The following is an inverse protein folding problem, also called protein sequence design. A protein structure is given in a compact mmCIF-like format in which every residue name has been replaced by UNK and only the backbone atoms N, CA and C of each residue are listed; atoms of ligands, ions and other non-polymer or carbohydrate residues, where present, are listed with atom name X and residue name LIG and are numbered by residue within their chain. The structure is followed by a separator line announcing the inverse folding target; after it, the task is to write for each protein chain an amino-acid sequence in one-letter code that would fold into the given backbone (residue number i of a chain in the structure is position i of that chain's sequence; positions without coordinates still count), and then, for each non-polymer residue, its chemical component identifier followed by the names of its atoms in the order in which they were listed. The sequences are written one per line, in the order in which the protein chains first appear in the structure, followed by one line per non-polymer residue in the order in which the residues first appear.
data_IF_511618209180
#
_entry.id   IF_511618209180
#
_cell.length_a   1.000
_cell.length_b   1.000
_cell.length_c   1.000
_cell.angle_alpha   90.00
_cell.angle_beta   90.00
_cell.angle_gamma   90.00
#
_symmetry.space_group_name_H-M   'P 1'
#
loop_
_entity.id
_entity.type
_entity.pdbx_description
1 polymer ?
#
# COMPACT_ATOMS: atom_id res chain seq x y z
N UNK A 1 14.63 14.93 -24.84
CA UNK A 1 15.09 14.46 -24.29
C UNK A 1 13.59 12.95 -23.16
N UNK A 2 13.68 11.97 -23.27
CA UNK A 2 12.95 10.91 -22.51
C UNK A 2 12.85 11.63 -20.99
N UNK A 3 12.19 11.78 -20.49
CA UNK A 3 11.26 12.01 -19.52
C UNK A 3 12.41 10.82 -17.99
N UNK A 4 12.98 11.34 -17.03
CA UNK A 4 13.27 10.42 -16.30
C UNK A 4 13.04 10.49 -14.72
N UNK A 5 12.92 9.40 -14.62
CA UNK A 5 11.60 8.63 -12.72
C UNK A 5 12.82 8.20 -12.24
N UNK A 6 12.89 8.54 -11.04
CA UNK A 6 13.52 7.92 -9.69
C UNK A 6 12.34 7.50 -9.24
N UNK A 7 12.24 5.38 -8.70
CA UNK A 7 11.25 5.35 -8.07
C UNK A 7 12.07 4.85 -6.65
N UNK A 8 11.77 4.85 -5.54
CA UNK A 8 12.33 4.74 -4.21
C UNK A 8 11.28 3.44 -3.85
N UNK A 9 11.82 2.47 -3.73
CA UNK A 9 10.87 0.92 -3.79
C UNK A 9 10.49 0.63 -4.68
N UNK A 10 11.17 0.47 -5.81
CA UNK A 10 11.18 0.00 -7.20
C UNK A 10 11.13 -2.00 -7.70
N UNK A 11 11.96 -2.44 -6.03
CA UNK A 11 11.99 -3.75 -6.22
C UNK A 11 10.55 -4.15 -5.48
N UNK A 12 9.71 -3.71 -4.70
CA UNK A 12 8.73 -3.54 -3.85
C UNK A 12 7.49 -4.01 -4.75
N UNK A 13 6.47 -3.92 -4.20
CA UNK A 13 5.40 -4.90 -4.95
C UNK A 13 4.75 -4.11 -5.53
N UNK A 14 4.40 -2.50 -5.34
CA UNK A 14 4.05 -0.91 -5.81
C UNK A 14 5.10 -0.73 -6.85
N UNK A 15 6.51 -0.42 -6.10
CA UNK A 15 7.21 0.57 -7.24
C UNK A 15 7.38 -0.56 -8.53
N UNK A 16 7.41 -1.92 -8.32
CA UNK A 16 8.30 -2.65 -9.72
C UNK A 16 6.50 -2.47 -10.72
N UNK A 17 5.53 -2.82 -10.15
CA UNK A 17 4.47 -2.83 -11.33
C UNK A 17 4.50 -0.74 -12.06
N UNK A 18 5.04 0.19 -10.93
CA UNK A 18 5.56 1.77 -11.62
C UNK A 18 6.07 1.79 -12.82
N UNK A 19 7.37 1.10 -11.88
CA UNK A 19 8.32 1.41 -12.72
C UNK A 19 8.30 0.20 -13.73
N UNK A 20 7.79 -0.89 -14.46
CA UNK A 20 7.16 -1.44 -15.48
C UNK A 20 6.43 -0.93 -16.56
N UNK A 21 5.33 -0.21 -15.96
CA UNK A 21 4.65 0.69 -16.74
C UNK A 21 5.42 2.25 -17.15
N UNK A 22 6.29 2.70 -16.31
CA UNK A 22 6.64 3.77 -16.68
C UNK A 22 7.93 3.38 -17.79
N UNK A 23 8.57 2.32 -17.84
CA UNK A 23 9.26 1.59 -18.94
C UNK A 23 8.35 1.80 -20.40
N UNK A 24 7.36 0.94 -20.38
CA UNK A 24 6.39 0.96 -21.24
C UNK A 24 5.86 2.50 -21.97
N UNK A 25 6.00 3.29 -21.31
CA UNK A 25 5.63 4.77 -21.50
C UNK A 25 6.86 5.35 -22.07
N UNK A 26 8.24 4.70 -22.13
CA UNK A 26 9.28 5.49 -22.53
C UNK A 26 10.32 5.86 -21.90
N UNK A 27 9.64 6.21 -20.37
CA UNK A 27 10.81 7.08 -19.07
C UNK A 27 11.75 6.04 -19.17
N UNK A 28 13.07 6.82 -19.03
CA UNK A 28 13.91 6.37 -18.52
C UNK A 28 14.09 6.33 -17.07
N UNK A 29 13.90 4.88 -16.17
CA UNK A 29 13.62 4.37 -14.55
C UNK A 29 15.12 4.12 -13.95
N UNK A 30 15.18 4.93 -12.80
CA UNK A 30 16.10 4.62 -12.25
C UNK A 30 14.90 3.88 -10.79
N UNK A 31 15.81 3.19 -10.26
CA UNK A 31 15.69 2.59 -8.43
C UNK A 31 16.22 2.64 -7.67
N UNK A 32 15.79 3.08 -6.27
CA UNK A 32 16.31 2.70 -4.86
C UNK A 32 15.77 2.11 -4.62
N UNK A 33 16.25 0.83 -3.82
CA UNK A 33 15.99 -0.15 -3.39
C UNK A 33 16.51 -0.76 -1.95
N UNK A 34 15.90 -1.19 -0.90
CA UNK A 34 16.97 -1.92 0.36
C UNK A 34 17.21 -3.35 -0.31
N UNK A 35 18.61 -3.47 0.70
CA UNK A 35 19.06 -4.95 0.68
C UNK A 35 17.86 -5.41 1.66
N UNK A 36 17.04 -6.54 1.28
CA UNK A 36 16.33 -7.79 2.23
C UNK A 36 16.43 -9.09 2.00
N UNK A 37 15.34 -9.66 2.31
CA UNK A 37 16.17 -11.02 2.24
C UNK A 37 15.34 -11.78 1.09
N UNK A 38 14.58 -10.88 0.35
CA UNK A 38 13.86 -11.22 -0.77
C UNK A 38 15.07 -10.93 -1.99
N UNK A 39 15.47 -10.04 -1.72
CA UNK A 39 16.63 -9.51 -2.52
C UNK A 39 17.86 -10.40 -2.62
N UNK A 40 18.01 -10.47 -1.12
CA UNK A 40 19.57 -11.39 -1.20
C UNK A 40 19.95 -12.44 -1.62
N UNK A 41 18.32 -13.29 -1.53
CA UNK A 41 18.12 -14.32 -1.91
C UNK A 41 17.48 -15.03 -3.13
N UNK A 42 17.58 -13.89 -3.94
CA UNK A 42 16.69 -13.74 -5.61
C UNK A 42 18.02 -12.95 -6.42
N UNK A 43 18.41 -13.35 -7.65
CA UNK A 43 19.34 -12.68 -8.59
C UNK A 43 18.30 -11.44 -9.45
N UNK A 44 18.67 -10.56 -8.51
CA UNK A 44 17.75 -9.52 -9.42
C UNK A 44 17.71 -9.28 -11.15
N UNK A 45 18.49 -10.09 -11.28
CA UNK A 45 18.53 -10.01 -13.42
C UNK A 45 17.66 -11.32 -13.85
N UNK A 46 17.20 -11.75 -13.02
CA UNK A 46 16.37 -13.18 -13.15
C UNK A 46 14.74 -12.48 -13.45
N UNK A 47 13.99 -11.84 -12.81
CA UNK A 47 13.21 -11.09 -12.86
C UNK A 47 12.93 -9.54 -12.85
N UNK A 48 14.12 -8.43 -12.46
CA UNK A 48 13.68 -7.03 -12.56
C UNK A 48 14.34 -6.61 -14.07
N UNK A 49 13.76 -5.58 -14.63
CA UNK A 49 14.22 -5.25 -16.13
C UNK A 49 14.90 -4.34 -15.85
N UNK A 50 15.68 -5.15 -17.25
CA UNK A 50 17.82 -5.02 -17.31
C UNK A 50 17.41 -3.11 -17.79
N UNK A 51 16.66 -2.67 -18.14
CA UNK A 51 16.89 -1.05 -18.63
C UNK A 51 16.80 -0.60 -17.03
N UNK A 52 16.16 -0.93 -16.04
CA UNK A 52 15.99 -0.03 -14.84
C UNK A 52 17.28 0.16 -14.36
N UNK A 53 17.81 1.12 -13.99
CA UNK A 53 19.00 1.53 -13.01
C UNK A 53 18.82 1.20 -11.84
N UNK A 54 19.20 0.00 -10.86
CA UNK A 54 18.60 -0.06 -9.82
C UNK A 54 20.13 0.02 -8.60
N UNK A 55 20.10 1.13 -7.83
CA UNK A 55 20.91 1.70 -6.86
C UNK A 55 20.39 0.69 -5.10
N UNK A 56 21.10 0.07 -4.91
CA UNK A 56 20.90 -0.16 -2.87
C UNK A 56 21.33 0.55 -2.32
N UNK A 57 19.98 0.89 -1.69
CA UNK A 57 20.41 2.15 -0.33
C UNK A 57 19.23 2.16 0.32
N UNK A 58 19.81 1.85 1.57
CA UNK A 58 18.55 2.17 2.94
C UNK A 58 18.23 3.49 3.16
N UNK A 59 17.06 4.10 2.48
CA UNK A 59 16.33 5.49 2.52
C UNK A 59 16.29 6.09 4.03
N UNK A 60 16.27 4.88 4.91
CA UNK A 60 15.88 4.95 6.39
C UNK A 60 16.89 5.92 6.74
N UNK A 61 18.44 5.39 6.70
CA UNK A 61 19.79 5.24 7.20
C UNK A 61 20.78 6.51 6.33
N UNK A 62 20.59 6.60 5.22
CA UNK A 62 20.96 7.48 4.44
C UNK A 62 20.80 8.88 5.21
N UNK A 63 22.04 9.22 4.46
CA UNK A 63 21.50 10.90 4.39
C UNK A 63 20.84 12.13 3.84
N UNK A 64 20.89 12.96 3.85
CA UNK A 64 19.77 13.90 2.59
C UNK A 64 21.03 14.17 1.56
N UNK A 65 21.99 14.37 2.06
CA UNK A 65 22.89 14.68 0.86
C UNK A 65 23.21 13.43 -0.21
N UNK A 66 23.51 12.29 0.56
CA UNK A 66 23.11 11.02 -0.39
C UNK A 66 22.50 10.75 -1.52
N UNK A 67 21.23 11.58 -0.65
CA UNK A 67 19.79 11.04 -1.66
C UNK A 67 20.06 12.22 -2.52
N UNK A 68 20.56 13.57 -2.89
CA UNK A 68 20.33 14.03 -3.51
C UNK A 68 21.11 13.66 -4.99
N UNK A 69 22.79 13.57 -4.08
CA UNK A 69 23.07 13.45 -5.16
C UNK A 69 22.47 11.79 -6.10
N UNK A 70 21.60 10.74 -6.05
CA UNK A 70 21.41 9.93 -6.59
C UNK A 70 20.14 10.57 -7.30
N UNK A 71 19.10 11.71 -6.98
CA UNK A 71 17.96 12.42 -7.25
C UNK A 71 18.39 13.56 -8.87
N UNK A 72 19.88 13.89 -8.85
CA UNK A 72 20.35 14.26 -9.79
C UNK A 72 20.08 13.59 -11.45
N UNK A 73 19.30 15.32 -11.75
CA UNK A 73 18.63 14.85 -13.38
C UNK A 73 17.81 13.61 -13.36
N UNK A 74 17.12 13.37 -12.44
CA UNK A 74 15.87 12.96 -12.35
C UNK A 74 14.83 14.37 -12.55
N UNK A 75 13.70 13.99 -13.20
CA UNK A 75 12.18 14.84 -13.51
C UNK A 75 11.24 14.13 -12.76
N UNK A 76 11.03 13.49 -11.92
CA UNK A 76 10.10 12.90 -11.24
C UNK A 76 10.61 11.53 -10.17
N UNK A 77 9.57 12.00 -9.07
CA UNK A 77 9.96 10.97 -8.13
C UNK A 77 8.29 9.83 -7.92
N UNK A 78 8.79 8.80 -7.63
CA UNK A 78 7.64 8.02 -7.30
C UNK A 78 7.88 7.11 -6.13
N UNK A 79 7.96 7.18 -4.47
CA UNK A 79 7.82 6.61 -3.15
C UNK A 79 6.72 5.57 -3.07
N UNK A 80 7.06 4.65 -3.17
CA UNK A 80 6.69 3.23 -3.05
C UNK A 80 7.04 2.74 -1.93
N UNK A 81 8.19 3.30 -0.40
CA UNK A 81 8.71 3.21 0.54
C UNK A 81 7.47 2.86 1.93
N UNK A 82 7.47 1.68 2.76
CA UNK A 82 6.89 2.34 3.68
C UNK A 82 6.30 0.86 4.71
N UNK A 83 6.09 1.02 5.67
CA UNK A 83 5.51 0.00 6.75
C UNK A 83 3.79 -0.38 5.84
N UNK A 84 3.07 -1.22 6.05
CA UNK A 84 2.14 -0.92 5.99
C UNK A 84 1.50 -1.29 7.71
N UNK A 85 0.00 -1.14 7.73
CA UNK A 85 -0.96 -1.41 8.89
C UNK A 85 -1.04 -2.77 9.71
N UNK A 86 -0.68 -3.88 8.76
CA UNK A 86 -0.58 -4.82 9.10
C UNK A 86 0.51 -5.44 10.11
N UNK A 87 1.84 -4.63 10.29
CA UNK A 87 2.84 -5.07 10.81
C UNK A 87 2.74 -4.55 11.83
N UNK A 88 2.94 -5.39 13.13
CA UNK A 88 2.88 -5.06 14.81
C UNK A 88 4.27 -4.68 15.24
N UNK A 89 5.03 -3.82 15.18
CA UNK A 89 5.91 -3.52 15.90
C UNK A 89 6.39 -2.85 17.39
N UNK A 90 7.37 -3.49 17.92
CA UNK A 90 7.44 -3.35 19.72
C UNK A 90 6.90 -1.87 19.72
N UNK A 91 6.16 -1.96 20.93
CA UNK A 91 5.72 -0.66 20.99
C UNK A 91 6.81 0.43 21.79
N UNK A 92 6.51 1.85 21.54
CA UNK A 92 5.21 2.29 21.16
C UNK A 92 5.06 2.25 19.77
N UNK A 93 3.74 2.17 18.93
CA UNK A 93 3.92 1.86 17.46
C UNK A 93 4.22 3.04 16.72
N UNK A 94 3.39 4.56 16.99
CA UNK A 94 3.26 5.95 16.65
C UNK A 94 4.61 5.47 16.23
N UNK A 95 5.77 5.98 17.09
CA UNK A 95 7.35 5.91 16.63
C UNK A 95 7.97 5.32 15.88
N UNK A 96 7.43 3.66 15.82
CA UNK A 96 7.94 3.31 14.74
C UNK A 96 7.33 3.64 13.48
N UNK A 97 6.05 3.93 13.40
CA UNK A 97 5.03 4.54 11.84
C UNK A 97 6.27 5.92 11.66
N UNK A 98 5.84 6.88 12.33
CA UNK A 98 6.10 8.33 12.59
C UNK A 98 8.07 8.38 11.51
N UNK A 99 8.86 7.93 11.73
CA UNK A 99 9.90 7.62 11.53
C UNK A 99 10.28 7.24 10.10
N UNK A 100 9.33 6.40 9.67
CA UNK A 100 8.85 5.33 8.21
C UNK A 100 8.78 6.23 7.05
N UNK A 101 7.06 6.51 8.06
CA UNK A 101 6.44 6.75 7.01
C UNK A 101 6.59 8.55 7.42
N UNK A 102 6.38 9.66 7.86
CA UNK A 102 6.72 11.02 8.00
C UNK A 102 8.25 11.23 8.08
N UNK A 103 9.30 10.75 8.67
CA UNK A 103 10.24 11.93 8.80
C UNK A 103 10.78 11.38 7.58
N UNK A 104 11.05 10.13 7.69
CA UNK A 104 11.82 9.37 6.23
C UNK A 104 11.65 10.24 4.82
N UNK A 105 10.69 9.83 4.61
CA UNK A 105 9.82 10.06 3.54
C UNK A 105 9.44 11.45 3.67
N UNK A 106 9.51 12.50 4.40
CA UNK A 106 9.92 13.88 4.23
C UNK A 106 11.54 14.53 3.65
N UNK A 107 12.39 13.16 4.27
CA UNK A 107 13.53 13.54 4.19
C UNK A 107 14.05 13.19 2.40
N UNK A 108 13.81 12.19 1.90
CA UNK A 108 13.48 11.86 0.85
C UNK A 108 13.08 13.08 -0.24
N UNK A 109 11.59 13.06 -0.08
CA UNK A 109 11.27 14.66 -0.66
C UNK A 109 11.91 16.19 -1.08
N UNK A 110 12.78 16.24 0.60
CA UNK A 110 13.50 17.25 0.55
C UNK A 110 14.83 17.85 -0.57
N UNK A 111 15.34 16.01 -0.80
CA UNK A 111 16.23 15.53 -1.06
C UNK A 111 15.78 16.05 -2.54
N UNK A 112 14.80 15.27 -2.93
CA UNK A 112 14.38 15.04 -4.58
C UNK A 112 14.37 16.66 -5.01
N UNK A 113 13.38 17.64 -4.07
CA UNK A 113 13.25 19.20 -4.00
C UNK A 113 14.86 19.77 -4.66
N UNK A 114 15.81 19.57 -3.79
CA UNK A 114 17.10 20.12 -3.83
C UNK A 114 17.26 19.69 -5.15
N UNK A 115 17.62 18.47 -5.65
CA UNK A 115 18.12 17.91 -6.69
C UNK A 115 17.09 18.28 -7.99
N UNK A 116 16.10 19.65 -8.04
CA UNK A 116 15.98 19.57 -8.91
C UNK A 116 14.74 18.81 -9.50
N UNK A 117 14.32 17.92 -8.80
CA UNK A 117 13.10 16.69 -9.27
C UNK A 117 11.49 17.91 -9.37
N UNK A 118 10.87 17.77 -10.78
CA UNK A 118 9.75 18.74 -10.48
C UNK A 118 8.58 17.96 -10.03
N UNK A 119 8.65 17.08 -9.52
CA UNK A 119 6.97 16.21 -9.02
C UNK A 119 7.29 15.16 -8.69
N UNK A 120 7.20 15.35 -7.38
CA UNK A 120 7.07 13.51 -6.49
C UNK A 120 5.28 13.17 -6.44
N UNK A 121 5.34 12.07 -6.31
CA UNK A 121 4.06 11.48 -5.74
C UNK A 121 4.58 10.43 -4.99
N UNK A 122 3.39 10.41 -3.67
CA UNK A 122 4.00 9.52 -2.56
C UNK A 122 2.29 8.53 -2.51
N UNK A 123 2.61 7.09 -2.25
CA UNK A 123 2.12 5.78 -2.28
C UNK A 123 1.54 6.07 -0.32
N UNK A 124 0.31 6.52 -0.24
CA UNK A 124 -0.33 6.50 1.03
C UNK A 124 -1.17 5.34 1.05
N UNK A 125 -2.61 5.87 1.62
CA UNK A 125 -3.48 4.72 2.28
C UNK A 125 -4.90 5.78 2.43
N UNK A 126 -5.80 4.81 2.04
CA UNK A 126 -7.44 5.48 1.99
C UNK A 126 -7.54 5.75 3.22
N UNK A 127 -6.88 5.46 4.25
CA UNK A 127 -7.36 5.79 5.71
C UNK A 127 -7.86 7.49 6.37
N UNK A 128 -6.18 7.93 5.22
CA UNK A 128 -6.42 9.13 4.90
C UNK A 128 -7.16 10.05 4.43
N UNK A 129 -7.72 9.26 3.80
CA UNK A 129 -9.06 9.71 2.95
C UNK A 129 -10.38 9.82 3.84
N UNK A 130 -10.61 8.40 4.43
CA UNK A 130 -11.83 8.24 5.54
C UNK A 130 -11.39 8.94 6.76
N UNK A 131 -10.10 9.55 7.12
CA UNK A 131 -10.16 10.80 8.39
C UNK A 131 -10.62 11.84 7.81
N UNK A 132 -10.66 12.28 7.03
CA UNK A 132 -10.98 13.78 6.45
C UNK A 132 -12.24 13.17 5.94
N UNK A 133 -12.93 12.57 5.08
CA UNK A 133 -14.40 12.48 5.24
C UNK A 133 -14.87 12.34 6.80
N UNK A 134 -14.60 11.72 7.48
CA UNK A 134 -15.55 10.87 8.66
C UNK A 134 -14.73 11.80 10.36
N UNK A 135 -14.74 13.30 9.74
CA UNK A 135 -13.77 13.67 11.14
C UNK A 135 -14.39 13.11 12.81
N UNK A 136 -15.55 12.68 12.51
CA UNK A 136 -16.56 12.75 13.99
C UNK A 136 -16.14 11.26 14.71
N UNK A 137 -15.36 10.53 13.34
CA UNK A 137 -15.10 9.33 13.44
C UNK A 137 -13.54 9.37 14.59
N UNK A 138 -12.54 10.49 14.47
CA UNK A 138 -11.31 10.85 14.68
C UNK A 138 -10.52 9.62 14.96
N UNK A 139 -10.39 9.41 13.65
CA UNK A 139 -9.67 7.75 13.04
C UNK A 139 -7.91 8.11 13.18
N UNK A 140 -7.07 9.56 13.22
CA UNK A 140 -6.19 9.84 13.32
C UNK A 140 -5.58 10.00 14.86
N UNK A 141 -6.84 10.64 15.63
CA UNK A 141 -6.34 10.29 17.14
C UNK A 141 -6.39 8.86 17.58
N UNK A 142 -7.42 7.99 17.02
CA UNK A 142 -7.56 6.37 17.55
C UNK A 142 -6.13 5.73 17.10
N UNK A 143 -5.49 6.00 16.38
CA UNK A 143 -4.59 4.56 15.36
C UNK A 143 -3.40 5.33 14.98
N UNK A 144 -2.36 4.99 15.21
CA UNK A 144 -1.38 5.33 14.99
C UNK A 144 -1.05 5.42 13.63
N UNK A 145 -1.01 4.36 12.99
CA UNK A 145 -0.66 4.71 11.76
C UNK A 145 -0.86 5.51 10.52
N UNK A 146 -2.68 5.64 11.08
CA UNK A 146 -3.72 6.84 10.41
C UNK A 146 -3.25 7.82 10.26
N UNK A 147 -2.83 8.46 11.74
CA UNK A 147 -2.24 9.43 12.04
C UNK A 147 -0.58 10.00 11.52
N UNK A 148 0.07 8.75 11.35
CA UNK A 148 1.50 9.26 10.78
C UNK A 148 0.91 9.25 9.03
N UNK A 149 0.20 8.84 8.47
CA UNK A 149 -0.22 8.56 6.98
C UNK A 149 -1.17 10.23 6.62
N UNK A 150 -1.49 10.45 7.85
CA UNK A 150 -2.35 11.86 7.37
C UNK A 150 -1.18 13.02 7.90
N UNK A 151 -0.01 12.71 8.82
CA UNK A 151 1.05 13.83 9.13
C UNK A 151 2.00 13.97 8.06
N UNK A 152 2.29 12.67 6.93
CA UNK A 152 3.33 12.10 5.69
C UNK A 152 2.42 13.36 4.83
N UNK A 153 1.14 13.12 4.65
CA UNK A 153 0.61 14.17 3.73
C UNK A 153 0.77 15.57 4.08
N UNK A 154 0.55 15.79 5.02
CA UNK A 154 0.82 16.92 5.57
C UNK A 154 2.22 17.74 5.22
N UNK A 155 3.10 16.99 5.94
CA UNK A 155 4.71 17.33 5.80
C UNK A 155 4.95 17.64 4.62
N UNK A 156 4.80 16.70 3.58
CA UNK A 156 5.06 16.41 2.49
C UNK A 156 4.74 17.84 1.58
N UNK A 157 3.62 18.37 1.81
CA UNK A 157 2.94 19.67 0.94
C UNK A 157 3.57 20.91 1.44
N UNK A 158 3.72 20.83 3.02
CA UNK A 158 4.28 21.91 3.32
C UNK A 158 5.69 22.13 3.74
N UNK A 159 6.81 21.12 3.54
CA UNK A 159 7.87 21.70 3.20
C UNK A 159 8.57 21.79 1.85
N UNK A 160 7.59 21.33 0.63
CA UNK A 160 8.07 21.89 -0.43
C UNK A 160 8.27 23.39 -0.92
N UNK A 161 9.62 23.16 -1.80
CA UNK A 161 9.98 24.72 -2.39
C UNK A 161 9.07 24.87 -3.45
N UNK A 162 9.74 23.90 -4.62
CA UNK A 162 9.88 24.33 -6.27
C UNK A 162 9.33 23.12 -6.58
N UNK A 163 8.93 21.70 -5.78
CA UNK A 163 8.61 20.44 -6.67
C UNK A 163 6.96 20.36 -6.35
N UNK A 164 6.03 20.13 -7.04
CA UNK A 164 4.66 19.43 -7.01
C UNK A 164 4.70 18.21 -6.27
N UNK A 165 4.03 18.12 -5.35
CA UNK A 165 3.40 16.89 -4.81
C UNK A 165 2.32 16.33 -4.75
N UNK A 166 2.38 15.32 -5.15
CA UNK A 166 0.58 14.34 -5.55
C UNK A 166 0.78 13.04 -4.50
N UNK A 167 -0.18 12.90 -3.51
CA UNK A 167 -0.44 12.20 -2.80
C UNK A 167 -2.11 10.76 -3.14
N UNK A 168 -1.69 9.60 -3.24
CA UNK A 168 -2.18 8.86 -4.05
C UNK A 168 -2.56 7.60 -2.66
N UNK A 169 -3.86 7.72 -2.19
CA UNK A 169 -4.47 7.17 -0.90
C UNK A 169 -5.27 5.98 -1.64
N UNK A 170 -4.25 4.55 -1.20
CA UNK A 170 -4.40 3.51 -1.72
C UNK A 170 -5.34 2.42 -0.96
N UNK A 171 -6.14 1.91 -1.60
CA UNK A 171 -7.39 1.00 -0.96
C UNK A 171 -6.44 -1.03 -1.17
N UNK A 172 -7.63 -2.11 -0.89
CA UNK A 172 -7.00 -3.00 -0.62
C UNK A 172 -6.41 -3.48 -2.02
N UNK A 173 -5.07 -3.82 -2.36
CA UNK A 173 -4.36 -3.90 -3.52
C UNK A 173 -4.33 -5.72 -3.62
N UNK A 174 -4.78 -5.89 -4.80
CA UNK A 174 -4.72 -7.41 -5.74
C UNK A 174 -3.87 -7.79 -6.55
N UNK A 175 -3.18 -8.79 -6.67
CA UNK A 175 -2.06 -8.88 -7.67
C UNK A 175 -0.92 -9.84 -7.09
N UNK A 176 -0.11 -10.31 -7.94
CA UNK A 176 1.50 -10.63 -7.57
C UNK A 176 2.70 -10.26 -8.24
N UNK A 177 3.68 -10.88 -7.07
CA UNK A 177 5.23 -10.49 -7.99
C UNK A 177 5.75 -11.97 -8.01
N UNK A 178 6.59 -12.28 -9.22
CA UNK A 178 7.49 -13.56 -8.80
C UNK A 178 8.39 -13.56 -7.69
N UNK A 179 9.22 -12.13 -7.78
CA UNK A 179 10.07 -12.16 -6.38
C UNK A 179 9.75 -11.77 -5.04
N UNK A 180 8.64 -11.58 -4.71
CA UNK A 180 7.70 -11.80 -3.39
C UNK A 180 6.50 -12.73 -3.30
N UNK A 181 5.98 -13.02 -1.99
CA UNK A 181 5.06 -13.63 -1.56
C UNK A 181 4.02 -12.60 -1.10
N UNK A 182 2.71 -12.41 -1.65
CA UNK A 182 1.61 -10.99 -1.24
C UNK A 182 1.36 -11.16 0.16
N UNK A 183 1.47 -10.37 0.40
CA UNK A 183 1.14 -9.88 2.16
C UNK A 183 0.11 -10.83 2.77
N UNK A 184 -1.09 -10.67 1.49
CA UNK A 184 -2.10 -11.35 1.97
C UNK A 184 -2.44 -13.08 2.72
N UNK A 185 -1.16 -14.00 1.95
CA UNK A 185 -0.83 -15.30 2.51
C UNK A 185 -0.79 -15.57 4.34
N UNK A 186 0.92 -14.63 4.43
CA UNK A 186 1.23 -14.67 5.98
C UNK A 186 0.47 -14.16 7.18
N UNK A 187 0.24 -12.58 6.56
CA UNK A 187 -0.80 -11.68 7.32
C UNK A 187 -2.29 -12.38 7.65
N UNK A 188 -2.99 -12.54 6.61
CA UNK A 188 -4.31 -13.14 6.49
C UNK A 188 -4.50 -14.62 6.89
N UNK A 189 -4.45 -14.89 5.09
CA UNK A 189 -5.24 -16.37 4.84
C UNK A 189 -4.85 -17.64 5.43
N UNK A 190 -3.16 -17.99 5.88
CA UNK A 190 -2.38 -18.84 6.82
C UNK A 190 -3.02 -18.52 8.16
N UNK A 191 -3.02 -17.90 8.63
CA UNK A 191 -3.43 -17.80 10.03
C UNK A 191 -5.58 -17.33 10.20
N UNK A 192 -5.81 -17.00 9.34
CA UNK A 192 -7.50 -17.43 9.69
C UNK A 192 -8.07 -18.09 8.54
N UNK A 193 -8.00 -18.65 7.54
CA UNK A 193 -8.42 -18.97 6.44
C UNK A 193 -8.03 -20.46 5.52
N UNK A 194 -7.10 -20.69 5.64
CA UNK A 194 -6.65 -21.64 5.56
C UNK A 194 -6.71 -23.12 6.43
N UNK A 195 -7.03 -24.08 6.50
CA UNK A 195 -7.45 -24.95 7.02
C UNK A 195 -8.66 -24.80 8.31
N UNK A 196 -9.34 -23.38 7.69
CA UNK A 196 -10.77 -23.51 8.26
C UNK A 196 -11.78 -24.34 7.63
N UNK A 197 -12.74 -24.46 7.88
CA UNK A 197 -13.91 -25.30 6.92
C UNK A 197 -15.14 -23.99 6.93
N UNK A 198 -14.94 -23.45 8.11
CA UNK A 198 -15.70 -21.68 8.47
C UNK A 198 -15.02 -20.70 8.91
N UNK A 199 -14.88 -19.30 7.79
CA UNK A 199 -14.37 -18.17 8.08
C UNK A 199 -15.39 -17.80 8.93
N UNK A 200 -14.76 -16.58 10.26
CA UNK A 200 -15.49 -15.79 11.42
C UNK A 200 -14.81 -14.71 10.28
N UNK A 201 -15.44 -13.40 9.83
CA UNK A 201 -15.21 -12.26 9.36
C UNK A 201 -16.13 -11.07 8.94
N UNK A 202 -16.04 -10.10 9.47
CA UNK A 202 -17.31 -8.80 9.77
C UNK A 202 -17.39 -8.46 9.04
N UNK A 203 -18.78 -8.04 8.66
CA UNK A 203 -19.54 -7.92 7.68
C UNK A 203 -19.55 -6.85 6.79
N UNK A 204 -18.64 -6.35 6.81
CA UNK A 204 -18.36 -5.07 6.11
C UNK A 204 -18.09 -5.00 4.70
N UNK A 205 -17.50 -3.83 3.91
CA UNK A 205 -16.73 -3.92 2.88
C UNK A 205 -15.84 -2.63 2.82
N UNK A 206 -15.09 -3.32 1.84
CA UNK A 206 -14.06 -2.01 1.43
C UNK A 206 -14.25 -1.61 -0.36
N UNK A 207 -12.97 -1.38 -0.69
CA UNK A 207 -12.80 -0.86 -1.85
C UNK A 207 -11.34 -1.44 -2.22
N UNK A 208 -11.63 -2.13 -3.32
CA UNK A 208 -10.33 -3.30 -3.85
C UNK A 208 -9.87 -3.07 -5.19
N UNK A 209 -8.98 -3.02 -5.84
CA UNK A 209 -8.11 -2.65 -7.06
C UNK A 209 -7.23 -3.38 -7.00
N UNK A 210 -6.89 -3.95 -8.69
CA UNK A 210 -5.92 -4.82 -9.50
C UNK A 210 -4.37 -3.22 -9.13
N UNK A 211 -3.45 -4.18 -8.88
CA UNK A 211 -1.89 -3.67 -8.56
C UNK A 211 -1.73 -2.88 -10.18
N UNK A 212 -2.43 -3.20 -11.05
CA UNK A 212 -1.82 -2.64 -12.77
C UNK A 212 -2.64 -1.37 -12.54
N UNK A 213 -3.40 -0.95 -11.97
CA UNK A 213 -4.32 -0.22 -11.82
C UNK A 213 -3.80 1.09 -10.91
N UNK A 214 -2.32 0.23 -9.48
CA UNK A 214 -1.73 1.50 -9.01
C UNK A 214 -0.93 2.04 -9.71
N UNK A 215 0.01 1.23 -10.56
CA UNK A 215 0.54 1.88 -11.87
C UNK A 215 0.05 2.61 -12.12
N UNK A 216 -0.40 2.66 -13.10
CA UNK A 216 -1.68 3.62 -13.68
C UNK A 216 -1.66 5.00 -12.80
N UNK A 217 -2.01 4.56 -11.86
CA UNK A 217 -2.57 5.90 -10.94
C UNK A 217 -1.23 6.61 -10.49
N UNK A 218 0.03 5.62 -10.45
CA UNK A 218 1.28 6.51 -10.41
C UNK A 218 1.53 7.08 -11.43
N UNK A 219 1.78 6.83 -12.86
CA UNK A 219 1.96 7.66 -13.69
C UNK A 219 1.07 8.52 -14.25
N UNK A 220 -0.18 8.42 -14.25
CA UNK A 220 -1.56 9.36 -14.33
C UNK A 220 -1.60 10.28 -13.13
N UNK A 221 -0.86 9.87 -11.80
CA UNK A 221 -0.54 11.46 -11.34
C UNK A 221 0.55 12.50 -11.68
N UNK A 222 1.27 11.68 -12.22
CA UNK A 222 3.21 12.30 -12.40
C UNK A 222 2.41 12.85 -13.84
N UNK A 223 1.91 12.69 -14.57
CA UNK A 223 1.37 13.46 -15.92
C UNK A 223 0.27 14.46 -15.77
N UNK A 224 -1.01 13.80 -14.63
CA UNK A 224 -2.09 15.05 -14.29
C UNK A 224 -1.84 15.29 -13.39
N UNK A 225 -1.85 14.95 -12.25
CA UNK A 225 -2.20 14.87 -10.72
C UNK A 225 -1.76 16.06 -10.81
N UNK A 226 -2.75 17.36 -9.64
CA UNK A 226 -2.10 18.26 -9.38
C UNK A 226 -1.59 18.48 -8.44
N UNK A 227 -0.80 19.43 -8.06
CA UNK A 227 0.01 20.20 -6.75
C UNK A 227 -1.05 20.09 -5.84
N UNK A 228 -0.47 19.54 -4.57
CA UNK A 228 -1.05 19.62 -3.29
C UNK A 228 -2.34 18.54 -3.09
N UNK A 229 -2.82 18.23 -4.38
CA UNK A 229 -3.85 16.99 -4.28
C UNK A 229 -4.01 15.64 -3.52
N UNK A 230 -4.64 15.21 -3.08
CA UNK A 230 -4.93 13.50 -1.93
C UNK A 230 -6.12 13.15 -2.81
N UNK A 231 -5.48 11.96 -3.47
CA UNK A 231 -6.32 10.95 -4.18
C UNK A 231 -6.85 9.85 -4.36
N UNK A 232 -7.87 9.45 -3.24
CA UNK A 232 -8.56 8.18 -2.85
C UNK A 232 -8.91 7.22 -4.34
N UNK A 233 -7.28 6.41 -4.28
CA UNK A 233 -7.58 5.17 -5.30
C UNK A 233 -8.03 4.31 -5.33
N UNK A 234 -9.39 3.77 -6.22
CA UNK A 234 -10.01 2.91 -5.95
C UNK A 234 -10.78 2.34 -7.56
N UNK A 235 -10.94 0.69 -7.17
CA UNK A 235 -12.10 0.70 -8.31
C UNK A 235 -13.19 -0.15 -7.82
N UNK A 236 -13.01 -0.97 -7.53
CA UNK A 236 -14.94 -1.82 -6.42
C UNK A 236 -14.93 -2.19 -5.69
N UNK A 237 -16.20 -1.97 -5.53
CA UNK A 237 -16.68 -1.99 -3.68
C UNK A 237 -17.14 -3.64 -3.23
N UNK A 238 -16.15 -4.35 -2.81
CA UNK A 238 -16.96 -5.68 -2.46
C UNK A 238 -17.12 -5.74 -1.16
N UNK A 239 -17.78 -6.70 -0.66
CA UNK A 239 -17.80 -7.05 1.07
C UNK A 239 -16.88 -8.20 0.88
N UNK A 240 -15.93 -8.09 2.11
CA UNK A 240 -15.39 -8.72 2.68
C UNK A 240 -15.89 -10.45 3.12
N UNK A 241 -16.67 -10.24 2.59
CA UNK A 241 -17.61 -12.27 2.57
C UNK A 241 -17.41 -12.90 1.25
N UNK A 242 -18.04 -11.90 0.20
CA UNK A 242 -17.44 -11.77 -1.35
C UNK A 242 -15.53 -11.85 -1.48
N UNK A 243 -14.96 -11.50 -0.77
CA UNK A 243 -13.30 -11.27 -1.34
C UNK A 243 -13.26 -12.79 -0.75
N UNK A 244 -13.50 -13.08 0.62
CA UNK A 244 -12.81 -14.90 1.03
C UNK A 244 -13.77 -15.93 0.43
N UNK A 245 -14.87 -15.72 -0.45
CA UNK A 245 -15.33 -17.13 -0.30
C UNK A 245 -14.73 -16.99 -1.69
N UNK A 246 -14.39 -16.28 -3.07
CA UNK A 246 -13.61 -16.05 -4.17
C UNK A 246 -12.35 -15.75 -4.55
N UNK A 247 -11.59 -16.31 -3.06
CA UNK A 247 -10.36 -16.09 -3.32
C UNK A 247 -10.31 -17.82 -2.78
N UNK A 248 -11.34 -18.52 -2.09
CA UNK A 248 -11.32 -19.90 -1.53
C UNK A 248 -11.61 -20.69 -3.37
N UNK A 249 -12.48 -20.00 -3.64
CA UNK A 249 -13.20 -20.19 -4.96
C UNK A 249 -12.17 -20.27 -6.07
N UNK A 250 -10.55 -19.75 -5.80
CA UNK A 250 -10.00 -19.32 -6.98
C UNK A 250 -8.65 -20.84 -6.29
N UNK A 251 -9.18 -21.47 -5.36
CA UNK A 251 -8.81 -22.41 -5.16
C UNK A 251 -9.10 -24.11 -5.45
N UNK A 252 -10.25 -24.17 -5.67
CA UNK A 252 -11.29 -24.51 -5.74
C UNK A 252 -12.08 -25.28 -4.19
N UNK A 253 -11.60 -24.77 -2.99
CA UNK A 253 -12.10 -24.70 -2.52
C UNK A 253 -13.29 -23.85 -1.33
N UNK A 254 -14.73 -24.44 -1.41
CA UNK A 254 -15.85 -23.77 -0.86
C UNK A 254 -15.62 -23.57 0.15
N UNK A 255 -15.45 -22.50 0.94
CA UNK A 255 -15.89 -21.92 2.57
C UNK A 255 -16.89 -21.12 2.81
N UNK A 256 -17.85 -21.69 4.19
CA UNK A 256 -18.62 -20.83 4.43
C UNK A 256 -17.98 -19.89 5.24
N UNK A 257 -18.47 -18.77 4.88
CA UNK A 257 -17.89 -17.34 5.63
C UNK A 257 -19.27 -16.61 6.68
N UNK A 258 -18.89 -16.70 7.73
CA UNK A 258 -20.26 -16.48 8.49
C UNK A 258 -19.61 -14.88 8.86
N UNK A 259 -20.98 -14.09 9.43
CA UNK A 259 -20.65 -12.90 9.73
C UNK A 259 -21.41 -12.47 11.37
N UNK A 260 -20.20 -12.73 12.21
CA UNK A 260 -20.78 -12.75 13.44
C UNK A 260 -20.95 -11.01 13.79
N UNK A 261 -22.13 -10.81 14.88
CA UNK A 261 -22.32 -9.85 15.35
C UNK A 261 -21.03 -8.87 15.60
N UNK A 262 -21.25 -7.66 15.27
CA UNK A 262 -20.11 -7.09 15.37
C UNK A 262 -18.89 -6.77 17.27
N UNK A 263 -20.00 -6.95 18.10
CA UNK A 263 -19.48 -7.01 19.55
C UNK A 263 -18.39 -8.21 19.41
N UNK A 264 -18.55 -9.42 18.97
CA UNK A 264 -18.08 -10.65 19.32
C UNK A 264 -16.57 -10.54 18.26
N UNK A 265 -16.61 -10.00 16.91
CA UNK A 265 -15.61 -9.46 16.29
C UNK A 265 -14.46 -8.68 17.62
N UNK A 266 -15.14 -7.43 18.31
CA UNK A 266 -14.61 -6.78 18.84
C UNK A 266 -13.56 -7.59 20.04
N UNK A 267 -14.56 -8.47 20.85
CA UNK A 267 -13.79 -8.89 21.64
C UNK A 267 -12.58 -10.23 21.35
N UNK A 268 -12.86 -10.94 20.00
CA UNK A 268 -11.42 -11.51 19.50
C UNK A 268 -10.89 -10.32 19.14
N UNK A 269 -10.46 -8.82 18.24
CA UNK A 269 -10.13 -8.08 18.51
C UNK A 269 -8.89 -7.92 19.77
N UNK A 270 -9.67 -7.33 20.70
CA UNK A 270 -9.11 -7.37 22.25
C UNK A 270 -8.46 -8.34 22.65
N UNK A 271 -8.66 -9.53 21.99
CA UNK A 271 -7.96 -11.06 23.17
C UNK A 271 -6.34 -10.89 22.02
N UNK A 272 -6.68 -10.76 20.68
CA UNK A 272 -5.13 -10.62 19.88
C UNK A 272 -4.34 -9.57 20.47
N UNK A 273 -4.66 -8.08 20.21
CA UNK A 273 -4.37 -6.88 20.58
C UNK A 273 -3.66 -7.31 22.54
N UNK A 274 -4.54 -7.46 23.09
CA UNK A 274 -3.70 -8.16 24.66
C UNK A 274 -2.79 -9.19 24.73
N UNK A 275 -2.63 -9.76 23.69
CA UNK A 275 -1.74 -10.92 23.31
C UNK A 275 -0.36 -10.09 22.47
N UNK A 276 -0.44 -9.36 21.94
CA UNK A 276 0.83 -8.04 21.73
C UNK A 276 1.10 -7.41 22.76
N UNK A 277 0.07 -7.10 23.82
CA UNK A 277 0.74 -6.32 24.28
C UNK A 277 1.61 -6.57 25.51
N UNK A 278 1.13 -8.20 25.61
CA UNK A 278 2.00 -9.13 26.36
C UNK A 278 3.52 -9.46 25.90
N UNK A 279 3.52 -9.16 25.05
CA UNK A 279 5.10 -9.58 24.32
C UNK A 279 5.60 -7.65 24.13
N UNK A 280 5.08 -6.90 24.43
CA UNK A 280 5.65 -5.93 24.34
C UNK A 280 5.09 -5.08 23.03
N UNK A 281 4.49 -5.10 21.96
CA UNK A 281 3.86 -5.47 20.97
C UNK A 281 2.86 -4.37 21.28
N UNK A 282 3.07 -3.48 19.84
CA UNK A 282 1.62 -2.69 19.72
C UNK A 282 1.49 -2.43 18.10
N UNK A 283 -0.16 -2.62 17.76
CA UNK A 283 -0.56 -2.33 16.50
C UNK A 283 -0.89 -1.32 15.84
N UNK A 284 -0.51 -0.54 14.35
CA UNK A 284 -0.90 0.57 14.06
C UNK A 284 -2.08 0.77 13.79
N UNK A 285 -2.97 -0.02 14.28
CA UNK A 285 -4.59 0.29 14.29
C UNK A 285 -4.63 -0.17 15.82
N UNK A 286 -5.71 0.22 16.56
CA UNK A 286 -6.33 -0.29 17.60
C UNK A 286 -8.09 -1.19 16.81
N UNK A 287 -7.19 -2.36 17.39
CA UNK A 287 -7.94 -3.79 16.68
C UNK A 287 -9.52 -3.69 16.95
N UNK A 288 -9.68 -3.12 18.25
CA UNK A 288 -10.80 -2.98 18.66
C UNK A 288 -12.03 -1.98 17.74
N UNK A 289 -11.21 -1.09 17.64
CA UNK A 289 -12.27 0.05 17.35
C UNK A 289 -12.24 -0.24 15.37
N UNK A 290 -10.91 -0.55 15.04
CA UNK A 290 -11.34 -1.19 13.62
C UNK A 290 -12.37 -1.77 13.27
N UNK A 291 -12.04 -3.22 14.51
CA UNK A 291 -13.66 -3.83 14.27
C UNK A 291 -14.90 -3.46 14.34
N UNK A 292 -14.95 -2.66 15.16
CA UNK A 292 -16.15 -1.59 15.48
C UNK A 292 -16.54 -0.59 14.09
N UNK A 293 -15.44 0.30 14.23
CA UNK A 293 -16.01 1.33 13.32
C UNK A 293 -15.33 1.34 11.86
N UNK A 294 -14.80 0.49 11.78
CA UNK A 294 -13.99 0.13 10.19
C UNK A 294 -14.41 -1.07 9.50
N UNK A 295 -14.19 -2.24 10.32
CA UNK A 295 -14.44 -3.21 9.81
C UNK A 295 -16.07 -4.11 9.48
N UNK A 296 -16.60 -3.26 10.31
CA UNK A 296 -18.17 -3.82 10.33
C UNK A 296 -19.17 -2.80 9.40
N UNK A 297 -18.36 -2.40 8.74
CA UNK A 297 -19.87 -1.32 8.10
C UNK A 297 -18.63 -0.88 6.70
N UNK A 298 -19.49 -0.85 5.57
CA UNK A 298 -18.81 -0.49 4.34
C UNK A 298 -18.02 0.95 4.04
N UNK A 299 -16.81 0.56 4.71
CA UNK A 299 -16.20 1.60 4.49
C UNK A 299 -15.52 1.70 3.06
N UNK A 300 -15.86 2.65 2.11
CA UNK A 300 -15.99 2.34 0.67
C UNK A 300 -15.36 3.62 0.43
N UNK A 301 -14.69 4.09 -0.73
CA UNK A 301 -14.47 5.36 -1.58
C UNK A 301 -15.79 5.39 -2.47
N UNK A 302 -16.36 6.00 -2.76
CA UNK A 302 -17.65 6.42 -3.74
C UNK A 302 -17.43 6.37 -4.92
N UNK A 303 -18.62 5.55 -5.82
CA UNK A 303 -18.55 5.03 -7.13
C UNK A 303 -18.06 6.88 -8.17
N UNK A 304 -18.88 7.49 -7.45
CA UNK A 304 -18.90 8.95 -8.36
C UNK A 304 -17.31 9.52 -8.35
N UNK A 305 -16.68 9.16 -6.84
CA UNK A 305 -15.41 9.68 -6.60
C UNK A 305 -14.55 9.04 -7.39
N UNK A 306 -14.50 7.80 -7.39
CA UNK A 306 -13.61 7.27 -8.10
C UNK A 306 -13.48 7.28 -9.71
N UNK A 307 -14.75 6.89 -10.00
CA UNK A 307 -15.23 7.88 -11.38
C UNK A 307 -14.45 9.01 -11.83
N UNK A 308 -14.48 10.39 -11.20
CA UNK A 308 -13.97 11.06 -11.16
C UNK A 308 -12.56 11.49 -11.56
N UNK A 309 -11.67 10.88 -10.49
CA UNK A 309 -10.27 10.46 -10.34
C UNK A 309 -9.79 9.46 -11.01
N UNK A 310 -10.44 8.36 -11.42
CA UNK A 310 -10.04 7.41 -12.80
C UNK A 310 -10.10 8.31 -14.27
N UNK A 311 -10.87 9.03 -14.73
CA UNK A 311 -10.75 9.79 -15.46
C UNK A 311 -9.76 11.22 -15.66
N UNK A 312 -9.57 11.66 -14.51
CA UNK A 312 -8.96 12.86 -14.24
C UNK A 312 -7.05 12.18 -14.57
N UNK A 313 -6.86 11.26 -13.90
CA UNK A 313 -5.66 10.65 -13.83
C UNK A 313 -5.25 9.42 -15.32
N UNK A 314 -6.65 9.01 -15.38
CA UNK A 314 -6.55 8.63 -16.86
C UNK A 314 -6.32 6.46 -16.34
N UNK A 315 -7.06 6.51 -15.56
CA UNK A 315 -6.47 5.20 -14.67
C UNK A 315 -7.89 3.66 -15.27
N UNK A 316 -7.04 2.80 -15.46
CA UNK A 316 -8.32 1.86 -16.26
C UNK A 316 -9.60 1.08 -15.37
N UNK A 317 -10.50 0.53 -15.76
CA UNK A 317 -10.62 -0.10 -14.75
C UNK A 317 -11.25 -1.72 -14.66
N UNK A 318 -11.74 -2.13 -13.95
CA UNK A 318 -11.97 -3.99 -13.78
C UNK A 318 -10.54 -4.54 -13.42
N UNK A 319 -10.89 -6.15 -13.75
CA UNK A 319 -9.66 -7.05 -13.63
C UNK A 319 -9.22 -7.67 -12.00
N UNK A 320 -10.30 -7.13 -10.87
CA UNK A 320 -9.70 -7.26 -9.95
C UNK A 320 -10.31 -8.78 -9.55
N UNK A 321 -11.05 -9.56 -10.02
CA UNK A 321 -10.91 -10.92 -10.41
C UNK A 321 -10.17 -11.87 -10.34
N UNK A 322 -8.99 -11.47 -11.58
CA UNK A 322 -7.79 -12.41 -12.53
C UNK A 322 -7.11 -11.70 -11.54
N UNK A 323 -6.52 -10.55 -10.67
CA UNK A 323 -6.31 -9.65 -9.82
C UNK A 323 -6.03 -11.11 -8.89
N UNK A 324 -7.31 -11.08 -7.74
CA UNK A 324 -7.82 -11.79 -6.63
C UNK A 324 -7.09 -13.59 -6.97
N UNK A 325 -7.15 -13.48 -8.46
CA UNK A 325 -6.80 -15.32 -8.95
C UNK A 325 -5.38 -15.39 -8.71
N UNK A 326 -4.42 -14.37 -9.82
CA UNK A 326 -3.36 -13.99 -9.42
C UNK A 326 -2.62 -14.20 -8.33
N UNK A 327 -2.99 -13.56 -7.12
CA UNK A 327 -2.67 -13.34 -5.32
C UNK A 327 -3.03 -15.07 -5.27
N UNK A 328 -4.07 -15.55 -5.36
CA UNK A 328 -4.01 -16.85 -4.87
C UNK A 328 -3.28 -17.90 -5.13
N UNK A 329 -3.10 -17.86 -6.47
CA UNK A 329 -2.12 -18.37 -7.21
C UNK A 329 -0.35 -18.72 -6.82
N UNK A 330 -0.21 -17.47 -6.45
CA UNK A 330 0.86 -16.96 -5.91
C UNK A 330 1.03 -17.46 -4.55
N UNK A 331 -0.24 -17.35 -3.83
CA UNK A 331 0.22 -17.76 -2.74
C UNK A 331 0.15 -19.16 -2.32
N UNK A 332 -0.84 -19.76 -3.30
CA UNK A 332 -0.60 -21.22 -3.13
C UNK A 332 -0.78 -21.62 -3.94
N UNK A 333 0.72 -22.12 -5.31
CA UNK A 333 0.78 -22.24 -6.25
C UNK A 333 0.35 -24.01 -6.23
N UNK A 334 0.81 -24.87 -5.40
CA UNK A 334 0.92 -26.52 -5.69
C UNK A 334 -0.98 -26.76 -5.31
N UNK A 335 -1.72 -27.31 -6.16
CA UNK A 335 -2.47 -28.47 -5.36
C UNK A 335 -2.57 -29.29 -4.16
N UNK A 336 -3.76 -28.03 -3.32
CA UNK A 336 -3.74 -28.86 -1.88
C UNK A 336 -2.99 -28.16 -0.73
N UNK A 337 -2.33 -27.43 -1.33
CA UNK A 337 -1.47 -26.21 -0.29
C UNK A 337 -2.49 -24.64 0.97
N UNK A 338 -3.73 -24.89 0.02
CA UNK A 338 -4.74 -24.52 0.63
C UNK A 338 -5.86 -25.68 0.58
N UNK A 339 -6.31 -25.87 2.11
CA UNK A 339 -7.03 -26.72 2.68
C UNK A 339 -8.35 -25.82 2.94
#
# INVERSE_FOLDING_TARGET
MAKKIMIVGGTGFLGFYTAKLALKKGYEVGSISILDDDLINKDLDSWYPKEITNTLLDVFSASEEEIVALMQGYDYLVYAVGPDDRYTPKAPAYEFFHYRLVDSVAKVFRAADKAGVKKGVVYNSYFAYFDRKYPEMKLKEKHPYIRCRVEQAAILNEQKQNMEVVVLELPYIFGSMDARMPIWRDVFLDRYVNGHKTVYFSKGGTTMIAIEHIAEAGIGALEYGKDGMRYPIGDENRKFKWMLEYMSECKGVKKKVLCPPTWLCVMGAKAIENGFHKQGMEGGLDYALVMKEIMSIDMVIEEDVMNKINEELHISRGGLEEAIKKTMDRCYPNPGDFK
#
